data_IF_205031654891
#
_entry.id   IF_205031654891
#
_cell.length_a   1.000
_cell.length_b   1.000
_cell.length_c   1.000
_cell.angle_alpha   90.00
_cell.angle_beta   90.00
_cell.angle_gamma   90.00
#
_symmetry.space_group_name_H-M   'P 1'
#
loop_
_entity.id
_entity.type
_entity.pdbx_description
1 polymer ?
#
# COMPACT_ATOMS: atom_id res chain seq x y z
N UNK A 1 -5.44 -39.19 20.36
CA UNK A 1 -6.31 -38.16 19.85
C UNK A 1 -7.02 -39.00 18.42
N UNK A 2 -7.98 -38.79 18.14
CA UNK A 2 -8.48 -38.85 16.48
C UNK A 2 -9.19 -37.75 15.95
N UNK A 3 -9.24 -37.40 15.21
CA UNK A 3 -9.63 -36.00 13.93
C UNK A 3 -10.09 -36.63 12.66
N UNK A 4 -11.21 -36.28 12.21
CA UNK A 4 -11.86 -36.75 11.00
C UNK A 4 -12.54 -35.30 10.53
N UNK A 5 -12.61 -35.37 9.25
CA UNK A 5 -13.43 -34.50 8.70
C UNK A 5 -15.48 -34.90 8.39
N UNK A 6 -15.44 -36.07 8.95
CA UNK A 6 -16.51 -36.79 8.91
C UNK A 6 -16.81 -37.05 10.90
N UNK A 7 -18.22 -36.61 11.63
CA UNK A 7 -18.53 -37.38 12.80
C UNK A 7 -18.53 -38.88 12.98
N UNK A 8 -18.81 -39.57 11.69
CA UNK A 8 -18.56 -41.14 11.53
C UNK A 8 -17.19 -41.60 11.97
N UNK A 9 -16.09 -40.98 12.19
CA UNK A 9 -14.64 -41.30 12.08
C UNK A 9 -14.29 -42.78 11.05
N UNK A 10 -15.00 -42.68 9.91
CA UNK A 10 -14.16 -43.94 9.24
C UNK A 10 -12.64 -43.82 9.29
N UNK A 11 -12.42 -45.24 9.04
CA UNK A 11 -10.90 -45.22 8.88
C UNK A 11 -10.38 -44.76 7.55
N UNK A 12 -11.07 -44.19 6.61
CA UNK A 12 -10.58 -43.06 4.88
C UNK A 12 -10.24 -42.02 5.27
N UNK A 13 -11.45 -41.24 6.28
CA UNK A 13 -11.35 -40.19 7.24
C UNK A 13 -10.69 -39.49 8.08
N UNK A 14 -10.14 -40.53 9.47
CA UNK A 14 -9.91 -40.39 10.49
C UNK A 14 -8.32 -40.56 10.38
N UNK A 15 -7.63 -39.09 10.50
CA UNK A 15 -5.83 -39.33 11.46
C UNK A 15 -6.04 -39.32 13.12
N UNK A 16 -5.12 -40.07 13.76
CA UNK A 16 -4.99 -40.02 14.86
C UNK A 16 -3.39 -39.56 15.52
N UNK A 17 -3.59 -38.80 16.51
CA UNK A 17 -2.20 -38.21 17.40
C UNK A 17 -2.16 -38.55 18.72
N UNK A 18 -0.74 -39.02 18.86
CA UNK A 18 -0.59 -39.74 19.96
C UNK A 18 0.47 -38.72 20.91
N UNK A 19 -0.08 -38.15 22.06
CA UNK A 19 0.82 -38.48 23.20
C UNK A 19 1.83 -39.22 23.89
N UNK A 20 3.18 -38.89 23.91
CA UNK A 20 3.81 -39.84 24.29
C UNK A 20 3.95 -39.92 25.66
N UNK A 21 4.13 -38.64 26.09
CA UNK A 21 4.05 -38.63 27.83
C UNK A 21 2.56 -38.66 28.45
N UNK A 22 2.42 -39.32 29.64
CA UNK A 22 1.34 -39.76 30.31
C UNK A 22 0.99 -37.94 31.01
N UNK A 23 1.61 -36.99 31.21
CA UNK A 23 1.19 -35.81 32.16
C UNK A 23 1.08 -34.69 30.96
N UNK A 24 0.78 -35.34 29.72
CA UNK A 24 0.73 -34.59 28.54
C UNK A 24 -0.78 -34.18 28.15
N UNK A 25 -1.70 -33.14 28.81
CA UNK A 25 -3.39 -33.28 28.42
C UNK A 25 -3.18 -32.65 27.34
N UNK A 26 -2.51 -31.95 26.64
CA UNK A 26 -2.68 -31.13 25.49
C UNK A 26 -2.11 -31.70 24.09
N UNK A 27 -2.30 -31.33 22.66
CA UNK A 27 -1.67 -31.71 21.83
C UNK A 27 -2.12 -31.13 20.52
N UNK A 28 -1.35 -30.05 19.84
CA UNK A 28 -1.60 -29.37 18.46
C UNK A 28 -1.62 -30.42 17.00
N UNK A 29 -2.69 -30.52 16.49
CA UNK A 29 -2.42 -30.74 15.22
C UNK A 29 -2.55 -29.74 13.89
N UNK A 30 -1.29 -29.68 13.16
CA UNK A 30 -0.92 -28.74 12.09
C UNK A 30 -1.46 -29.28 10.59
N UNK A 31 -1.39 -28.67 9.83
CA UNK A 31 -1.32 -29.20 8.55
C UNK A 31 -3.00 -29.51 8.15
N UNK A 32 -3.42 -29.08 8.82
CA UNK A 32 -5.43 -29.05 8.48
C UNK A 32 -5.66 -28.20 7.65
N UNK A 33 -6.50 -28.58 6.99
CA UNK A 33 -7.01 -27.73 5.33
C UNK A 33 -7.96 -26.51 5.96
N UNK A 34 -7.81 -25.14 5.18
CA UNK A 34 -8.29 -24.22 6.14
C UNK A 34 -9.38 -24.10 5.87
N UNK A 35 -10.71 -23.56 6.46
CA UNK A 35 -12.13 -23.09 6.90
C UNK A 35 -12.78 -24.34 6.47
N UNK A 36 -11.90 -25.51 6.97
CA UNK A 36 -12.87 -27.01 7.70
C UNK A 36 -13.26 -27.29 8.07
N UNK A 37 -14.44 -27.65 8.55
CA UNK A 37 -14.77 -28.76 10.41
C UNK A 37 -14.13 -29.98 10.24
N UNK A 38 -13.62 -29.61 11.54
CA UNK A 38 -13.21 -31.07 11.89
C UNK A 38 -14.00 -31.58 13.34
N UNK A 39 -14.19 -32.98 13.48
CA UNK A 39 -14.62 -33.39 14.55
C UNK A 39 -13.10 -33.69 15.27
N UNK A 40 -13.34 -34.51 16.58
CA UNK A 40 -12.11 -34.40 17.32
C UNK A 40 -12.90 -34.90 18.66
N UNK A 41 -12.34 -36.40 18.88
CA UNK A 41 -12.12 -37.26 20.47
C UNK A 41 -10.96 -37.84 20.73
N UNK A 42 -10.87 -38.10 21.62
CA UNK A 42 -9.97 -38.51 23.08
C UNK A 42 -10.21 -40.01 23.17
N UNK A 43 -8.80 -40.73 23.64
CA UNK A 43 -8.97 -42.03 24.54
C UNK A 43 -7.84 -41.95 25.10
N UNK A 44 -7.60 -42.45 26.45
CA UNK A 44 -6.18 -43.21 26.78
C UNK A 44 -5.72 -44.43 26.30
N UNK A 45 -4.52 -44.81 26.77
CA UNK A 45 -3.97 -45.89 26.57
C UNK A 45 -3.06 -46.37 26.99
N UNK A 46 -2.73 -47.69 27.61
CA UNK A 46 -1.90 -48.18 28.70
C UNK A 46 -1.20 -49.24 27.77
N UNK A 47 0.17 -49.14 27.60
CA UNK A 47 1.21 -50.24 27.13
C UNK A 47 1.81 -50.90 27.79
N UNK A 48 1.33 -52.83 27.50
CA UNK A 48 1.19 -53.52 28.53
C UNK A 48 2.34 -54.74 27.65
N UNK A 49 3.23 -55.19 28.04
CA UNK A 49 4.48 -55.59 26.97
C UNK A 49 4.18 -54.43 25.54
N UNK A 50 4.49 -55.76 24.61
CA UNK A 50 4.45 -54.93 22.90
C UNK A 50 3.27 -54.37 22.48
N UNK A 51 1.67 -54.60 23.34
CA UNK A 51 0.64 -54.27 23.40
C UNK A 51 0.23 -53.06 23.72
N UNK A 52 -0.45 -52.03 22.85
CA UNK A 52 -1.51 -51.42 23.30
C UNK A 52 -2.96 -51.46 23.61
N UNK A 53 -3.24 -51.44 25.34
CA UNK A 53 -4.96 -51.34 25.31
C UNK A 53 -5.20 -50.12 25.52
N UNK A 54 -6.32 -49.44 25.17
CA UNK A 54 -7.22 -48.43 24.95
C UNK A 54 -8.62 -48.17 25.27
N UNK A 55 -8.63 -46.96 25.88
CA UNK A 55 -10.12 -46.97 26.57
C UNK A 55 -11.51 -46.62 25.43
N UNK A 56 -12.30 -46.69 26.20
CA UNK A 56 -13.34 -45.91 24.79
C UNK A 56 -13.67 -44.40 24.70
N UNK A 57 -13.44 -44.43 23.69
CA UNK A 57 -13.34 -42.63 23.19
C UNK A 57 -14.32 -41.84 24.24
N UNK A 58 -13.96 -40.69 24.02
CA UNK A 58 -14.62 -39.55 24.81
C UNK A 58 -15.80 -39.43 23.82
N UNK A 59 -16.72 -38.24 24.09
CA UNK A 59 -17.71 -37.72 22.92
C UNK A 59 -16.93 -36.83 22.26
N UNK A 60 -17.40 -36.37 21.14
CA UNK A 60 -16.72 -36.13 19.94
C UNK A 60 -16.93 -34.38 19.90
N UNK A 61 -16.00 -33.67 20.16
CA UNK A 61 -15.90 -32.23 20.01
C UNK A 61 -15.85 -31.63 18.28
N UNK A 62 -16.83 -30.59 17.79
CA UNK A 62 -15.95 -29.97 16.59
C UNK A 62 -15.52 -28.73 16.29
N UNK A 63 -14.69 -28.31 15.80
CA UNK A 63 -14.06 -26.91 15.47
C UNK A 63 -13.63 -26.82 14.05
N UNK A 64 -13.98 -25.70 13.74
CA UNK A 64 -13.71 -24.91 12.19
C UNK A 64 -12.06 -24.38 12.03
N UNK A 65 -11.20 -24.86 11.18
CA UNK A 65 -10.07 -24.33 11.19
C UNK A 65 -10.20 -22.84 10.50
N UNK A 66 -9.53 -21.75 11.10
CA UNK A 66 -9.70 -20.80 10.36
C UNK A 66 -8.77 -20.53 9.45
N UNK A 67 -8.64 -19.61 8.32
CA UNK A 67 -7.48 -19.43 7.16
C UNK A 67 -6.57 -18.48 7.77
N UNK A 68 -5.30 -19.30 7.34
CA UNK A 68 -4.45 -19.24 8.07
C UNK A 68 -4.08 -17.41 8.04
N UNK A 69 -2.89 -17.09 9.07
CA UNK A 69 -2.38 -15.73 8.78
C UNK A 69 -1.49 -15.72 8.09
N UNK A 70 -0.99 -14.72 7.18
CA UNK A 70 0.04 -14.75 6.18
C UNK A 70 1.47 -14.26 7.21
N UNK A 71 2.20 -14.48 6.82
CA UNK A 71 3.57 -14.11 7.51
C UNK A 71 4.30 -12.93 6.42
N UNK A 72 4.47 -11.54 6.57
CA UNK A 72 4.93 -10.48 5.49
C UNK A 72 6.15 -10.84 5.85
N UNK A 73 6.99 -11.14 5.10
CA UNK A 73 8.34 -11.06 4.49
C UNK A 73 9.24 -9.72 4.64
N UNK A 74 9.01 -9.17 3.31
CA UNK A 74 9.91 -7.86 3.19
C UNK A 74 9.01 -6.94 1.89
N UNK A 75 9.71 -6.22 1.63
CA UNK A 75 8.96 -4.97 0.99
C UNK A 75 9.89 -4.23 0.07
N UNK A 76 9.90 -4.05 -0.87
CA UNK A 76 11.39 -3.51 -1.72
C UNK A 76 10.50 -2.06 -2.24
N UNK A 77 10.66 -0.85 -2.54
CA UNK A 77 10.33 0.56 -3.26
C UNK A 77 10.50 -0.12 -4.52
N UNK A 78 9.96 0.35 -5.83
CA UNK A 78 9.91 0.27 -7.10
C UNK A 78 9.50 1.73 -7.87
N UNK A 79 9.98 1.98 -8.53
CA UNK A 79 9.79 2.75 -9.59
C UNK A 79 8.71 3.04 -9.47
N UNK A 80 7.55 4.39 -9.12
CA UNK A 80 6.11 4.21 -9.22
C UNK A 80 5.28 3.39 -8.26
N UNK A 81 6.09 2.36 -7.78
CA UNK A 81 5.88 1.06 -7.27
C UNK A 81 5.94 0.54 -6.04
N UNK A 82 6.22 -0.64 -5.56
CA UNK A 82 7.02 -1.98 -4.55
C UNK A 82 6.44 -3.17 -4.94
N UNK A 83 7.21 -4.25 -4.92
CA UNK A 83 7.27 -4.94 -4.72
C UNK A 83 7.03 -5.76 -3.20
N UNK A 84 6.00 -6.40 -2.49
CA UNK A 84 5.87 -7.20 -1.60
C UNK A 84 6.17 -8.57 -1.77
N UNK A 85 6.56 -9.22 -0.63
CA UNK A 85 7.05 -10.78 -0.40
C UNK A 85 6.61 -11.44 0.60
N UNK A 86 5.73 -12.79 1.01
CA UNK A 86 5.18 -13.19 1.91
C UNK A 86 5.67 -15.03 1.85
N UNK A 87 5.32 -15.47 3.08
CA UNK A 87 5.15 -16.96 3.16
C UNK A 87 3.87 -17.57 2.75
N UNK A 88 4.50 -18.90 2.21
CA UNK A 88 3.36 -19.63 1.09
C UNK A 88 2.10 -19.85 2.58
N UNK A 89 0.75 -19.30 2.51
CA UNK A 89 0.16 -19.88 3.49
C UNK A 89 -0.52 -21.37 2.89
N UNK A 90 -0.81 -22.32 3.93
CA UNK A 90 -1.16 -23.67 3.43
C UNK A 90 -2.70 -23.72 3.27
N UNK A 91 -3.18 -24.32 2.17
CA UNK A 91 -4.83 -24.59 1.74
C UNK A 91 -5.24 -23.50 1.60
N UNK A 92 -4.93 -22.34 0.68
CA UNK A 92 -5.36 -21.02 0.26
C UNK A 92 -5.69 -20.99 -1.24
N UNK A 93 -6.83 -20.62 -1.54
CA UNK A 93 -7.23 -20.24 -3.10
C UNK A 93 -6.23 -18.73 -3.32
N UNK A 94 -6.08 -18.03 -2.80
CA UNK A 94 -4.73 -16.96 -3.17
C UNK A 94 -4.59 -15.64 -1.63
N UNK A 95 -4.29 -14.44 -2.08
CA UNK A 95 -3.84 -13.63 -1.82
C UNK A 95 -4.77 -11.97 -1.71
N UNK A 96 -5.11 -11.47 -0.89
CA UNK A 96 -4.87 -9.99 -0.74
C UNK A 96 -4.19 -8.94 -0.55
N UNK A 97 -3.37 -8.21 -1.27
CA UNK A 97 -2.81 -7.37 -0.83
C UNK A 97 -3.38 -6.04 -0.42
N UNK A 98 -3.21 -5.40 0.46
CA UNK A 98 -3.73 -4.40 0.72
C UNK A 98 -2.84 -2.97 0.61
N UNK A 99 -3.21 -2.18 0.54
CA UNK A 99 -2.32 -0.96 0.66
C UNK A 99 -2.95 0.62 0.43
N UNK A 100 -2.01 1.40 1.06
CA UNK A 100 -2.67 2.79 1.72
C UNK A 100 -1.49 3.77 1.65
N UNK A 101 -2.57 4.99 1.92
CA UNK A 101 -1.42 5.96 2.24
C UNK A 101 -1.81 6.47 4.10
N UNK A 102 -2.84 5.49 4.59
CA UNK A 102 -3.09 5.47 5.85
C UNK A 102 -2.53 4.62 6.52
N UNK A 103 -2.32 5.05 7.70
CA UNK A 103 -1.44 3.68 8.37
C UNK A 103 -3.05 2.81 9.41
N UNK A 104 -4.13 3.40 9.19
CA UNK A 104 -4.98 3.03 10.01
C UNK A 104 -5.81 1.88 8.53
N UNK A 105 -5.58 2.32 7.49
CA UNK A 105 -6.39 1.75 6.38
C UNK A 105 -7.63 2.42 6.01
N UNK A 106 -7.82 3.90 6.12
CA UNK A 106 -8.89 3.86 5.75
C UNK A 106 -9.32 3.83 4.47
N UNK A 107 -10.97 3.49 4.77
CA UNK A 107 -11.52 3.45 3.10
C UNK A 107 -11.03 3.77 1.93
N UNK A 108 -11.44 5.26 2.00
CA UNK A 108 -11.15 6.36 1.19
C UNK A 108 -10.04 6.42 0.19
N UNK A 109 -8.62 5.76 1.12
CA UNK A 109 -7.17 5.73 0.39
C UNK A 109 -6.90 4.78 0.38
N UNK A 110 -7.45 3.61 0.59
CA UNK A 110 -7.18 1.96 0.78
C UNK A 110 -7.58 1.15 -0.43
N UNK A 111 -6.37 0.86 -1.65
CA UNK A 111 -6.92 -0.26 -2.73
C UNK A 111 -6.10 -1.21 -2.12
N UNK A 112 -6.87 -2.55 -3.29
CA UNK A 112 -6.37 -4.14 -2.91
C UNK A 112 -6.33 -4.41 -3.95
N UNK A 113 -5.08 -5.58 -4.18
CA UNK A 113 -4.33 -6.21 -5.05
C UNK A 113 -5.30 -7.87 -5.06
N UNK A 114 -5.98 -8.37 -5.71
CA UNK A 114 -6.69 -9.51 -5.88
C UNK A 114 -5.23 -10.82 -6.18
N UNK A 115 -4.61 -11.13 -5.59
CA UNK A 115 -3.94 -12.31 -6.29
C UNK A 115 -4.42 -13.73 -6.28
N UNK A 116 -4.78 -14.64 -7.36
CA UNK A 116 -5.78 -15.27 -7.20
C UNK A 116 -4.74 -16.81 -7.10
N UNK A 117 -3.34 -17.10 -7.47
CA UNK A 117 -2.93 -17.88 -7.59
C UNK A 117 -1.91 -18.14 -5.74
N UNK A 118 -3.41 -19.34 -5.17
CA UNK A 118 -2.70 -19.90 -3.98
C UNK A 118 -1.10 -19.96 -3.49
N UNK A 119 -0.43 -20.33 -4.57
CA UNK A 119 1.29 -20.81 -4.14
C UNK A 119 2.09 -19.52 -4.49
N UNK A 120 1.74 -18.11 -4.89
CA UNK A 120 2.02 -17.40 -4.45
C UNK A 120 2.41 -16.48 -3.49
N UNK A 121 3.99 -16.31 -3.34
CA UNK A 121 4.88 -15.70 -2.45
C UNK A 121 5.49 -14.31 -2.80
N UNK A 122 4.45 -13.27 -3.88
CA UNK A 122 5.24 -12.33 -4.24
C UNK A 122 4.31 -11.18 -4.79
N UNK A 123 3.92 -10.07 -5.08
CA UNK A 123 3.39 -9.34 -6.20
C UNK A 123 4.01 -8.05 -5.89
N UNK A 124 3.81 -7.61 -7.39
CA UNK A 124 4.36 -5.57 -7.56
C UNK A 124 3.02 -5.21 -7.83
N UNK A 125 2.91 -3.79 -6.83
CA UNK A 125 2.12 -3.06 -7.22
C UNK A 125 2.95 -1.61 -8.52
N UNK A 126 2.13 -1.26 -9.06
CA UNK A 126 2.53 -0.14 -10.41
C UNK A 126 1.60 1.24 -10.16
N UNK A 127 1.77 2.04 -10.65
CA UNK A 127 1.08 3.20 -11.28
C UNK A 127 0.85 4.02 -9.87
N UNK A 128 1.75 3.99 -8.69
CA UNK A 128 1.88 4.78 -7.40
C UNK A 128 2.17 6.10 -8.03
N UNK A 129 2.26 7.16 -6.57
CA UNK A 129 3.16 8.20 -6.86
C UNK A 129 4.25 7.90 -6.53
N UNK A 130 5.30 8.71 -6.78
CA UNK A 130 6.92 8.44 -6.34
C UNK A 130 6.84 9.27 -5.58
N UNK A 131 8.05 8.78 -4.53
CA UNK A 131 8.43 9.62 -3.00
C UNK A 131 7.15 9.41 -2.57
N UNK A 132 6.11 8.57 -2.46
CA UNK A 132 5.09 8.91 -1.45
C UNK A 132 5.29 8.00 -0.57
N UNK A 133 4.50 7.60 0.61
CA UNK A 133 5.03 6.70 2.02
C UNK A 133 3.82 5.70 1.56
N UNK A 134 3.37 4.94 2.08
CA UNK A 134 2.53 3.85 1.51
C UNK A 134 2.55 2.62 2.80
N UNK A 135 1.21 2.36 3.46
CA UNK A 135 1.16 1.41 4.02
C UNK A 135 0.81 -0.13 3.65
N UNK A 136 1.18 -1.53 3.79
CA UNK A 136 1.21 -2.41 2.88
C UNK A 136 1.13 -3.67 4.00
N UNK A 137 -0.09 -4.30 3.72
CA UNK A 137 -0.30 -5.66 4.50
C UNK A 137 -1.09 -6.55 3.81
N UNK A 138 -0.62 -7.93 4.09
CA UNK A 138 -1.45 -8.96 3.24
C UNK A 138 -1.74 -10.18 3.90
N UNK A 139 -3.48 -10.69 3.19
CA UNK A 139 -4.00 -11.75 3.76
C UNK A 139 -4.10 -12.88 2.75
N UNK A 140 -4.33 -14.06 3.22
CA UNK A 140 -4.81 -15.04 2.54
C UNK A 140 -6.42 -15.52 2.64
N UNK A 141 -6.59 -15.71 1.26
CA UNK A 141 -8.25 -16.09 1.29
C UNK A 141 -8.48 -17.14 0.54
N UNK A 142 -9.57 -18.27 1.03
CA UNK A 142 -9.85 -19.44 0.46
C UNK A 142 -11.55 -19.17 -0.01
N UNK A 143 -11.74 -19.97 -1.84
CA UNK A 143 -13.24 -19.76 -1.51
C UNK A 143 -13.50 -20.90 -1.83
N UNK A 144 -14.96 -20.97 -1.22
CA UNK A 144 -15.47 -22.45 -1.19
C UNK A 144 -17.28 -22.07 -1.83
N UNK A 145 -17.24 -22.47 -3.07
CA UNK A 145 -18.50 -22.24 -3.50
C UNK A 145 -17.89 -20.94 -4.20
N UNK A 146 -19.22 -20.24 -4.44
CA UNK A 146 -19.74 -18.64 -4.53
C UNK A 146 -19.23 -17.80 -3.80
N UNK A 147 -18.28 -18.29 -2.61
CA UNK A 147 -18.25 -17.41 -1.10
C UNK A 147 -16.50 -17.34 -0.87
N UNK A 148 -16.09 -16.00 -0.62
CA UNK A 148 -15.13 -16.24 -0.19
C UNK A 148 -14.19 -15.55 1.27
N UNK A 149 -13.99 -16.49 1.78
CA UNK A 149 -13.47 -16.23 3.48
C UNK A 149 -12.24 -15.98 3.68
N UNK A 150 -11.56 -15.10 4.52
CA UNK A 150 -10.70 -14.47 4.60
C UNK A 150 -9.69 -14.62 5.86
N UNK A 151 -8.44 -15.07 5.48
CA UNK A 151 -7.76 -15.08 7.21
C UNK A 151 -7.36 -13.55 7.79
N UNK A 152 -6.72 -13.35 8.65
CA UNK A 152 -6.05 -12.39 9.53
C UNK A 152 -5.33 -11.27 8.42
N UNK A 153 -5.12 -10.54 8.32
CA UNK A 153 -4.07 -9.47 7.85
C UNK A 153 -2.79 -9.76 8.71
N UNK A 154 -1.77 -9.44 7.58
CA UNK A 154 -0.44 -9.61 8.57
C UNK A 154 -0.16 -8.68 9.06
N UNK A 155 0.88 -8.65 9.94
CA UNK A 155 1.31 -7.00 10.50
C UNK A 155 1.95 -6.08 8.77
N UNK A 156 1.15 -5.22 9.32
CA UNK A 156 1.31 -3.69 7.94
C UNK A 156 2.68 -3.20 8.44
N UNK A 157 3.67 -3.33 7.12
CA UNK A 157 5.22 -2.54 6.62
C UNK A 157 5.03 -1.40 5.82
N UNK A 158 5.96 -0.72 5.93
CA UNK A 158 6.35 0.64 5.14
C UNK A 158 6.77 0.21 4.04
N UNK A 159 6.81 1.10 2.78
CA UNK A 159 7.72 1.50 1.94
C UNK A 159 7.20 2.95 1.03
N UNK A 160 8.71 3.77 1.18
CA UNK A 160 8.32 4.73 0.57
C UNK A 160 8.55 4.31 -1.17
N UNK A 161 7.64 4.60 -2.25
CA UNK A 161 7.87 4.49 -3.37
C UNK A 161 9.20 5.11 -4.27
N UNK A 162 9.73 4.90 -4.95
CA UNK A 162 10.99 5.68 -5.70
C UNK A 162 10.08 6.41 -6.86
N UNK A 163 11.17 7.94 -6.84
CA UNK A 163 10.61 8.88 -7.44
C UNK A 163 11.26 8.35 -9.05
N UNK A 164 10.31 8.94 -10.20
CA UNK A 164 11.25 8.00 -11.61
C UNK A 164 12.59 9.61 -11.64
N UNK A 165 13.32 8.50 -11.65
CA UNK A 165 15.08 9.08 -12.09
C UNK A 165 14.85 10.53 -12.83
N UNK A 166 15.71 11.37 -12.48
CA UNK A 166 15.66 12.95 -13.33
C UNK A 166 16.73 12.98 -14.68
N UNK A 167 15.89 12.96 -16.17
CA UNK A 167 16.21 12.96 -16.82
C UNK A 167 17.36 14.18 -17.50
N UNK A 168 18.38 13.97 -17.41
CA UNK A 168 19.51 15.02 -17.77
C UNK A 168 19.05 15.24 -19.52
N UNK A 169 19.13 16.41 -19.59
CA UNK A 169 19.33 17.31 -20.96
C UNK A 169 19.12 18.62 -21.17
N UNK A 170 19.17 19.30 -22.36
CA UNK A 170 19.26 20.88 -22.75
C UNK A 170 17.62 21.52 -22.48
N UNK A 171 17.18 22.21 -22.21
CA UNK A 171 16.23 22.89 -21.37
C UNK A 171 16.02 24.68 -21.80
N UNK A 172 15.68 24.93 -23.05
CA UNK A 172 15.56 26.59 -23.67
C UNK A 172 17.43 26.97 -24.00
N UNK A 173 17.88 26.12 -24.30
CA UNK A 173 19.39 26.09 -24.33
C UNK A 173 20.71 25.56 -22.69
N UNK A 174 19.94 25.97 -22.21
CA UNK A 174 20.53 25.45 -20.53
C UNK A 174 20.53 24.20 -20.31
N UNK A 175 21.50 23.65 -20.16
CA UNK A 175 21.75 22.20 -19.33
C UNK A 175 21.53 21.68 -17.83
N UNK A 176 20.51 20.90 -17.75
CA UNK A 176 20.04 20.47 -16.76
C UNK A 176 20.56 19.07 -16.09
N UNK A 177 21.63 19.11 -15.36
CA UNK A 177 22.41 17.79 -14.76
C UNK A 177 21.61 17.01 -13.69
N UNK A 178 20.82 18.13 -12.97
CA UNK A 178 20.26 17.47 -11.50
C UNK A 178 19.18 18.15 -11.60
N UNK A 179 18.51 17.63 -10.03
CA UNK A 179 16.82 18.93 -10.17
C UNK A 179 17.06 19.95 -9.63
N UNK A 180 18.47 19.73 -8.84
CA UNK A 180 18.85 21.09 -8.38
C UNK A 180 18.92 22.39 -9.91
N UNK A 181 19.68 22.06 -10.33
CA UNK A 181 20.01 22.84 -12.04
C UNK A 181 18.26 23.60 -12.54
N UNK A 182 17.59 22.25 -12.56
CA UNK A 182 16.10 22.81 -13.36
C UNK A 182 15.54 24.12 -12.30
N UNK A 183 15.50 23.60 -10.96
CA UNK A 183 14.80 24.14 -9.15
C UNK A 183 15.68 25.71 -9.72
N UNK A 184 16.84 26.11 -9.91
CA UNK A 184 17.49 27.22 -10.20
C UNK A 184 17.16 27.80 -11.17
N UNK A 185 17.27 27.42 -11.96
CA UNK A 185 16.48 27.89 -13.79
C UNK A 185 14.90 28.33 -14.05
N UNK A 186 14.56 28.02 -12.54
CA UNK A 186 12.75 28.24 -12.76
C UNK A 186 12.64 29.46 -11.67
N UNK A 187 13.28 29.78 -10.80
CA UNK A 187 14.08 30.49 -9.56
C UNK A 187 13.85 31.94 -10.30
N UNK A 188 15.35 31.26 -11.13
CA UNK A 188 16.04 32.48 -11.53
C UNK A 188 15.06 33.36 -12.83
N UNK A 189 14.04 32.56 -13.27
CA UNK A 189 12.79 33.01 -14.31
C UNK A 189 12.00 33.93 -13.16
N UNK A 190 11.74 33.23 -12.18
CA UNK A 190 10.32 33.80 -11.64
C UNK A 190 10.85 35.24 -10.29
N UNK A 191 12.21 35.23 -10.24
CA UNK A 191 13.15 36.25 -9.82
C UNK A 191 12.97 37.42 -10.56
N UNK A 192 13.32 37.04 -11.77
CA UNK A 192 13.56 38.08 -13.15
C UNK A 192 11.75 38.87 -13.16
N UNK A 193 11.33 37.53 -13.20
CA UNK A 193 9.90 38.86 -13.08
C UNK A 193 9.31 39.59 -12.30
N UNK A 194 9.68 39.39 -10.95
CA UNK A 194 9.13 40.22 -10.10
C UNK A 194 9.89 41.42 -9.97
N UNK A 195 11.24 41.19 -10.91
CA UNK A 195 11.63 42.72 -10.89
C UNK A 195 11.10 43.92 -11.67
N UNK A 196 9.93 42.86 -12.82
CA UNK A 196 9.14 44.01 -13.55
C UNK A 196 7.91 44.56 -13.10
N UNK A 197 7.45 45.45 -12.12
CA UNK A 197 6.90 45.74 -11.58
C UNK A 197 6.31 46.99 -12.34
N UNK A 198 5.13 47.73 -12.06
CA UNK A 198 3.84 48.32 -12.75
C UNK A 198 3.10 49.07 -11.40
N UNK A 199 3.13 50.31 -11.25
CA UNK A 199 2.86 51.27 -10.44
C UNK A 199 1.27 51.70 -11.20
N UNK A 200 0.42 51.56 -9.95
CA UNK A 200 -0.96 51.81 -10.51
C UNK A 200 -1.61 52.98 -9.34
N UNK A 201 -1.73 54.05 -10.20
CA UNK A 201 -3.06 54.98 -9.15
C UNK A 201 -4.29 54.73 -8.70
N UNK A 202 -5.15 54.51 -7.85
CA UNK A 202 -6.16 54.47 -7.45
C UNK A 202 -6.85 56.08 -8.01
N UNK A 203 -7.88 55.48 -8.99
CA UNK A 203 -8.75 57.04 -9.11
C UNK A 203 -9.53 57.88 -8.34
N UNK A 204 -9.66 57.30 -7.08
CA UNK A 204 -10.87 57.39 -5.77
C UNK A 204 -9.88 57.65 -4.50
N UNK A 205 -9.12 57.08 -4.19
CA UNK A 205 -8.13 56.96 -3.12
C UNK A 205 -7.15 58.00 -2.86
N UNK A 206 -6.80 57.66 -4.08
CA UNK A 206 -4.81 58.61 -4.73
C UNK A 206 -3.74 57.83 -4.28
N UNK A 207 -4.29 56.19 -3.82
CA UNK A 207 -3.27 55.12 -3.01
C UNK A 207 -2.50 54.93 -4.69
N UNK A 208 -0.99 54.83 -4.39
CA UNK A 208 0.19 53.83 -5.55
C UNK A 208 -0.05 52.40 -5.61
N UNK A 209 -0.64 51.96 -5.70
CA UNK A 209 -0.24 50.35 -5.60
C UNK A 209 0.83 49.52 -6.30
N UNK A 210 1.71 48.90 -6.12
CA UNK A 210 2.91 48.02 -7.22
C UNK A 210 2.33 46.82 -7.54
N UNK A 211 2.17 46.38 -8.41
CA UNK A 211 1.46 45.35 -8.69
C UNK A 211 2.76 44.83 -9.97
N UNK A 212 2.77 42.71 -10.18
CA UNK A 212 4.31 42.86 -10.94
C UNK A 212 3.48 41.94 -11.76
N UNK A 213 4.44 42.65 -13.18
CA UNK A 213 3.85 42.29 -14.48
C UNK A 213 3.08 41.05 -15.01
N UNK A 214 3.69 39.98 -14.56
CA UNK A 214 3.83 38.94 -15.14
C UNK A 214 2.60 37.63 -14.56
N UNK A 215 1.97 38.36 -12.94
CA UNK A 215 1.62 37.16 -12.20
C UNK A 215 -0.20 37.45 -11.93
N UNK A 216 -0.81 37.56 -13.24
CA UNK A 216 -2.12 37.72 -13.48
C UNK A 216 -2.85 36.40 -12.78
N UNK A 217 -2.22 35.62 -12.57
CA UNK A 217 -2.77 34.45 -11.40
C UNK A 217 -1.80 34.39 -10.05
N UNK A 218 -1.94 33.87 -9.12
CA UNK A 218 -1.45 33.36 -8.03
C UNK A 218 -0.86 32.32 -7.86
N UNK A 219 -1.26 31.13 -8.89
CA UNK A 219 -0.50 30.03 -8.96
C UNK A 219 0.15 29.63 -10.24
N UNK A 220 1.15 29.17 -9.96
CA UNK A 220 1.99 28.85 -11.19
C UNK A 220 1.37 27.13 -11.28
N UNK A 221 1.08 27.12 -12.44
CA UNK A 221 0.69 25.70 -12.99
C UNK A 221 1.93 25.24 -14.00
N UNK A 222 2.79 24.19 -13.85
CA UNK A 222 4.01 23.91 -14.69
C UNK A 222 2.98 22.44 -15.22
N UNK A 223 2.28 22.25 -16.03
CA UNK A 223 2.07 21.19 -16.62
C UNK A 223 2.59 20.69 -17.75
N UNK A 224 3.03 20.05 -18.12
CA UNK A 224 3.36 19.24 -19.29
C UNK A 224 5.26 19.51 -19.58
N UNK A 225 6.53 19.28 -18.24
CA UNK A 225 7.50 20.30 -18.35
C UNK A 225 8.06 18.88 -19.36
N UNK A 226 8.58 18.94 -20.80
CA UNK A 226 9.12 18.45 -21.32
C UNK A 226 11.01 18.79 -21.39
N UNK A 227 11.74 17.50 -21.53
CA UNK A 227 13.41 17.47 -22.11
C UNK A 227 13.59 17.05 -22.85
N UNK A 228 14.18 17.87 -24.05
CA UNK A 228 14.58 17.64 -25.04
C UNK A 228 13.68 16.53 -26.04
N UNK A 229 12.33 17.50 -26.11
CA UNK A 229 10.95 16.84 -26.38
C UNK A 229 9.88 15.72 -25.56
N UNK A 230 10.83 15.37 -25.05
CA UNK A 230 10.33 14.03 -24.25
C UNK A 230 9.39 14.52 -22.31
N UNK A 231 8.08 14.26 -22.35
CA UNK A 231 7.77 14.42 -20.97
C UNK A 231 8.94 14.29 -20.13
N UNK A 232 8.62 14.87 -18.74
CA UNK A 232 9.11 14.93 -17.40
C UNK A 232 8.25 15.03 -16.20
N UNK A 233 7.87 13.40 -16.27
CA UNK A 233 6.72 13.67 -14.89
C UNK A 233 7.41 13.85 -13.36
N UNK A 234 8.80 13.69 -13.45
CA UNK A 234 8.93 14.07 -12.23
C UNK A 234 9.08 15.65 -11.99
N UNK A 235 9.26 16.37 -12.56
CA UNK A 235 8.85 17.72 -12.56
C UNK A 235 7.23 18.18 -12.36
N UNK A 236 6.64 17.68 -12.89
CA UNK A 236 5.03 17.62 -13.34
C UNK A 236 4.43 17.45 -11.50
N UNK A 237 5.59 16.21 -11.02
CA UNK A 237 5.13 15.72 -9.40
C UNK A 237 5.93 16.35 -8.87
N UNK A 238 7.07 17.22 -8.68
CA UNK A 238 8.06 17.66 -8.07
C UNK A 238 8.02 19.41 -7.34
N UNK A 239 7.05 20.29 -8.88
CA UNK A 239 6.52 21.39 -8.61
C UNK A 239 4.94 21.55 -8.18
N UNK A 240 4.20 20.35 -8.20
CA UNK A 240 3.14 20.45 -7.07
C UNK A 240 3.55 20.42 -5.64
N UNK A 241 4.50 19.58 -5.55
CA UNK A 241 5.18 19.88 -3.82
C UNK A 241 5.77 21.34 -3.72
N UNK A 242 5.95 21.99 -4.48
CA UNK A 242 6.21 23.20 -4.24
C UNK A 242 5.71 24.39 -4.18
N UNK A 243 4.64 24.18 -4.85
CA UNK A 243 3.72 25.23 -5.44
C UNK A 243 2.60 24.96 -4.38
N UNK A 244 2.88 23.95 -3.32
CA UNK A 244 1.73 23.89 -2.20
C UNK A 244 2.22 24.28 -1.14
N UNK A 245 3.72 25.24 -0.92
CA UNK A 245 4.51 26.02 0.30
C UNK A 245 4.47 27.76 -0.28
N UNK A 246 3.63 27.65 -1.66
CA UNK A 246 3.08 29.04 -2.10
C UNK A 246 1.39 29.80 -1.79
N UNK A 247 0.82 28.54 -0.97
CA UNK A 247 -0.41 28.91 -0.76
C UNK A 247 -0.48 29.78 0.45
N UNK A 248 0.25 30.99 0.13
CA UNK A 248 -0.96 31.85 1.38
C UNK A 248 -2.12 32.76 0.80
N UNK A 249 -3.38 32.72 1.03
CA UNK A 249 -3.99 33.55 0.59
C UNK A 249 -4.39 35.31 1.34
N UNK A 250 -3.75 36.18 0.31
CA UNK A 250 -4.12 37.66 0.42
C UNK A 250 -3.76 38.06 -1.08
N UNK A 251 -4.42 38.49 -2.11
CA UNK A 251 -4.43 39.28 -2.82
C UNK A 251 -5.75 39.66 -3.52
N UNK A 252 -5.94 40.38 -3.72
CA UNK A 252 -7.49 41.53 -3.75
C UNK A 252 -8.22 41.18 -5.23
N UNK A 253 -9.44 41.21 -5.57
CA UNK A 253 -10.12 40.91 -6.71
C UNK A 253 -9.87 41.91 -7.95
N UNK A 254 -10.31 41.40 -8.85
CA UNK A 254 -9.91 42.53 -10.16
C UNK A 254 -10.84 43.76 -9.51
N UNK A 255 -10.12 44.59 -9.71
CA UNK A 255 -10.96 46.28 -10.37
C UNK A 255 -10.93 45.97 -11.63
N UNK A 256 -12.25 46.46 -11.95
CA UNK A 256 -12.55 47.11 -13.26
C UNK A 256 -12.27 48.40 -13.91
N UNK A 257 -11.28 48.96 -12.58
CA UNK A 257 -11.31 50.15 -13.05
C UNK A 257 -10.22 50.55 -12.97
N UNK A 258 -9.01 50.44 -13.58
CA UNK A 258 -7.65 50.69 -13.66
C UNK A 258 -7.28 50.69 -15.39
N UNK A 259 -6.58 51.92 -15.79
CA UNK A 259 -5.92 52.66 -16.77
C UNK A 259 -4.92 52.60 -16.94
N UNK A 260 -4.15 52.31 -17.15
CA UNK A 260 -2.54 52.07 -17.65
C UNK A 260 -2.26 53.50 -17.35
N UNK A 261 -1.58 54.15 -16.28
CA UNK A 261 -1.05 55.92 -16.15
C UNK A 261 0.60 55.14 -17.89
N UNK A 262 0.09 56.48 -18.23
CA UNK A 262 1.68 56.78 -19.26
C UNK A 262 3.47 56.69 -18.56
#
# INVERSE_FOLDING_TARGET
MQYSTSSKFTSKTSKTATAKKDKTTAKTVSGLKSKTKYYVRVRTYKTSGKKKKYSSWSSAKSVTTKVAKVNFKSVSAERLGFTVKWSKAPYVSGYRVQYSTSSKFNKKVTKALKVTNGNATSATITGLKGGKKYYVRVQAYVNQGKKSYSGAYSAAKTVTTAKDPFKKGKYAGVQLNTTADAVRYYVKAYNATKKETAKYKDLETEEISTYYKMLGCKEMFVTNTRINGSKNSFFDSYFESLLTDMTLPTGLPPSTSVNKSA
#
